data_IF_674391995160
#
_entry.id   IF_674391995160
#
_cell.length_a   1.000
_cell.length_b   1.000
_cell.length_c   1.000
_cell.angle_alpha   90.00
_cell.angle_beta   90.00
_cell.angle_gamma   90.00
#
_symmetry.space_group_name_H-M   'P 1'
#
loop_
_entity.id
_entity.type
_entity.pdbx_description
1 polymer ?
#
# COMPACT_ATOMS: atom_id res chain seq x y z
N UNK A 1 -33.44 -15.78 -8.89
CA UNK A 1 -32.82 -15.05 -7.88
C UNK A 1 -31.17 -15.91 -8.06
N UNK A 2 -30.53 -14.64 -8.28
CA UNK A 2 -28.55 -15.21 -8.40
C UNK A 2 -27.88 -14.74 -7.31
N UNK A 3 -28.27 -14.33 -6.09
CA UNK A 3 -27.66 -13.61 -5.19
C UNK A 3 -26.64 -14.64 -4.55
N UNK A 4 -27.05 -16.18 -4.38
CA UNK A 4 -26.25 -16.84 -3.83
C UNK A 4 -25.12 -17.34 -4.26
N UNK A 5 -25.35 -17.28 -5.82
CA UNK A 5 -24.32 -17.64 -7.15
C UNK A 5 -23.02 -16.95 -7.18
N UNK A 6 -24.03 -15.17 -7.25
CA UNK A 6 -22.82 -14.58 -6.91
C UNK A 6 -22.10 -13.71 -5.70
N UNK A 7 -22.95 -14.08 -4.90
CA UNK A 7 -22.18 -14.02 -3.40
C UNK A 7 -20.34 -15.07 -3.56
N UNK A 8 -21.11 -16.18 -3.28
CA UNK A 8 -19.97 -17.63 -3.75
C UNK A 8 -19.03 -16.84 -4.64
N UNK A 9 -19.49 -16.53 -6.19
CA UNK A 9 -17.99 -16.40 -6.98
C UNK A 9 -17.71 -15.06 -6.30
N UNK A 10 -18.09 -13.93 -5.51
CA UNK A 10 -16.98 -12.75 -4.92
C UNK A 10 -15.83 -13.73 -3.56
N UNK A 11 -16.71 -14.47 -2.60
CA UNK A 11 -15.87 -14.84 -2.34
C UNK A 11 -14.75 -16.05 -2.65
N UNK A 12 -14.88 -16.56 -3.86
CA UNK A 12 -13.91 -17.04 -4.22
C UNK A 12 -12.70 -16.21 -4.79
N UNK A 13 -13.68 -15.42 -5.20
CA UNK A 13 -12.66 -13.97 -6.68
C UNK A 13 -11.83 -13.19 -5.25
N UNK A 14 -12.47 -13.32 -4.16
CA UNK A 14 -11.36 -12.49 -3.02
C UNK A 14 -10.64 -13.59 -2.13
N UNK A 15 -10.62 -14.83 -2.84
CA UNK A 15 -9.63 -15.73 -1.96
C UNK A 15 -10.27 -16.11 -0.38
N UNK A 16 -11.22 -15.60 -0.22
CA UNK A 16 -12.25 -16.30 1.26
C UNK A 16 -12.27 -17.34 1.42
N UNK A 17 -12.54 -18.28 0.04
CA UNK A 17 -13.06 -19.53 -0.19
C UNK A 17 -12.04 -20.28 -1.20
N UNK A 18 -11.75 -21.03 -1.38
CA UNK A 18 -10.72 -21.86 -2.47
C UNK A 18 -9.03 -21.78 -1.71
N UNK A 19 -8.16 -21.86 -2.31
CA UNK A 19 -6.92 -22.14 -2.15
C UNK A 19 -6.17 -20.63 -2.26
N UNK A 20 -5.79 -20.63 -1.05
CA UNK A 20 -5.31 -19.28 -0.61
C UNK A 20 -3.84 -19.63 -1.37
N UNK A 21 -3.40 -17.74 -1.41
CA UNK A 21 -1.87 -17.37 -1.61
C UNK A 21 -1.13 -17.58 -1.26
N UNK A 22 0.08 -18.05 -1.61
CA UNK A 22 1.43 -18.11 -1.00
C UNK A 22 1.65 -17.05 -0.01
N UNK A 23 1.77 -15.77 -0.88
CA UNK A 23 2.29 -14.43 -0.14
C UNK A 23 1.47 -13.36 -0.38
N UNK A 24 1.65 -12.47 0.90
CA UNK A 24 0.67 -11.52 0.72
C UNK A 24 0.73 -10.28 -0.53
N UNK A 25 2.05 -10.50 -1.12
CA UNK A 25 2.33 -9.74 -2.48
C UNK A 25 1.71 -10.29 -3.64
N UNK A 26 1.44 -11.91 -3.43
CA UNK A 26 0.19 -12.53 -4.35
C UNK A 26 -1.23 -11.95 -4.03
N UNK A 27 -1.69 -11.96 -3.03
CA UNK A 27 -3.01 -11.23 -2.37
C UNK A 27 -3.11 -9.71 -3.51
N UNK A 28 -2.01 -9.00 -3.52
CA UNK A 28 -2.53 -7.82 -4.05
C UNK A 28 -2.01 -7.78 -5.60
N UNK A 29 -1.22 -8.42 -6.00
CA UNK A 29 -0.70 -8.35 -7.38
C UNK A 29 -2.26 -9.16 -8.01
N UNK A 30 -3.33 -9.84 -7.17
CA UNK A 30 -4.62 -10.21 -7.46
C UNK A 30 -5.50 -9.43 -7.72
N UNK A 31 -5.80 -8.20 -6.20
CA UNK A 31 -6.86 -7.17 -5.81
C UNK A 31 -6.32 -6.06 -6.36
N UNK A 32 -5.04 -5.97 -6.61
CA UNK A 32 -4.23 -4.70 -7.06
C UNK A 32 -4.32 -3.25 -6.04
N UNK A 33 -5.21 -3.32 -5.00
CA UNK A 33 -5.03 -2.80 -3.87
C UNK A 33 -5.86 -2.81 -3.06
N UNK A 34 -5.68 -2.95 -1.49
CA UNK A 34 -6.33 -3.06 -0.54
C UNK A 34 -6.31 -1.88 0.71
N UNK A 35 -7.49 -1.54 1.00
CA UNK A 35 -7.78 -0.37 1.87
C UNK A 35 -7.27 -0.71 3.15
N UNK A 36 -6.50 0.29 3.42
CA UNK A 36 -5.51 0.12 4.60
C UNK A 36 -5.73 1.66 5.62
N UNK A 37 -7.20 1.82 6.19
CA UNK A 37 -7.31 3.12 6.58
C UNK A 37 -6.86 2.48 8.16
N UNK A 38 -7.48 1.56 8.41
CA UNK A 38 -7.35 0.71 9.89
C UNK A 38 -6.02 -0.13 9.66
N UNK A 39 -5.28 0.01 10.45
CA UNK A 39 -3.95 -0.78 10.30
C UNK A 39 -4.22 -2.02 10.44
N UNK A 40 -4.13 -2.54 11.25
CA UNK A 40 -4.45 -3.97 12.15
C UNK A 40 -5.44 -4.71 11.52
N UNK A 41 -6.71 -4.20 11.21
CA UNK A 41 -7.99 -5.07 10.05
C UNK A 41 -7.44 -5.04 9.05
N UNK A 42 -6.61 -4.50 8.01
CA UNK A 42 -5.81 -4.17 7.06
C UNK A 42 -5.03 -5.72 6.81
N UNK A 43 -4.04 -5.59 8.05
CA UNK A 43 -2.85 -6.71 7.83
C UNK A 43 -3.62 -8.11 8.24
N UNK A 44 -4.56 -7.96 9.17
CA UNK A 44 -5.22 -9.60 9.10
C UNK A 44 -6.19 -9.63 7.77
N UNK A 45 -6.88 -9.05 7.30
CA UNK A 45 -7.64 -8.68 6.17
C UNK A 45 -6.68 -9.89 4.82
N UNK A 46 -5.40 -9.38 4.44
CA UNK A 46 -4.76 -9.55 3.65
C UNK A 46 -4.03 -11.08 4.47
N UNK A 47 -3.62 -10.98 5.50
CA UNK A 47 -3.31 -12.26 6.32
C UNK A 47 -3.76 -13.77 5.92
N UNK A 48 -5.82 -13.14 5.90
CA UNK A 48 -6.64 -14.56 5.84
C UNK A 48 -6.74 -14.98 4.44
N UNK A 49 -6.24 -13.86 3.49
CA UNK A 49 -6.01 -14.42 1.86
C UNK A 49 -4.40 -15.73 1.96
N UNK A 50 -4.41 -15.89 2.67
CA UNK A 50 -2.53 -16.55 2.78
C UNK A 50 -2.33 -17.95 3.19
N UNK A 51 -1.40 -18.57 2.63
CA UNK A 51 -1.66 -20.02 3.16
C UNK A 51 -1.51 -20.50 4.68
N UNK A 52 -1.16 -19.42 5.41
CA UNK A 52 -0.09 -19.23 6.79
C UNK A 52 -0.93 -18.61 7.62
N UNK A 53 -1.66 -17.33 7.34
CA UNK A 53 -2.51 -16.62 7.66
C UNK A 53 -1.69 -15.82 8.86
N UNK A 54 -0.49 -15.42 8.65
CA UNK A 54 0.34 -14.69 8.98
C UNK A 54 0.44 -13.13 8.77
N UNK A 55 0.34 -12.86 10.14
CA UNK A 55 0.36 -10.87 10.49
C UNK A 55 1.77 -10.91 10.36
N UNK A 56 2.84 -11.45 10.83
CA UNK A 56 4.02 -10.98 10.94
C UNK A 56 4.75 -11.32 9.69
N UNK A 57 4.22 -12.00 8.52
CA UNK A 57 4.17 -12.40 6.85
C UNK A 57 4.32 -10.94 6.50
N UNK A 58 2.39 -10.43 6.79
CA UNK A 58 2.62 -8.81 6.14
C UNK A 58 3.12 -7.95 6.73
N UNK A 59 3.44 -7.81 7.91
CA UNK A 59 4.23 -6.75 8.24
C UNK A 59 6.01 -6.58 7.87
N UNK A 60 6.71 -7.53 7.77
CA UNK A 60 8.00 -8.37 6.63
C UNK A 60 7.67 -7.29 5.70
N UNK A 61 6.42 -7.66 4.93
CA UNK A 61 6.14 -7.12 3.21
C UNK A 61 6.59 -5.92 3.38
N UNK A 62 5.63 -5.08 4.76
CA UNK A 62 5.61 -3.94 4.68
C UNK A 62 7.25 -3.13 4.90
N UNK A 63 7.96 -3.68 5.87
CA UNK A 63 8.76 -3.04 6.24
C UNK A 63 10.05 -3.29 5.73
N UNK A 64 10.03 -4.33 4.71
CA UNK A 64 10.66 -4.48 3.60
C UNK A 64 10.45 -3.95 2.12
N UNK A 65 9.13 -2.87 2.06
CA UNK A 65 8.63 -2.41 0.89
C UNK A 65 8.51 -3.20 -0.09
N UNK A 66 7.78 -4.35 -0.41
CA UNK A 66 7.60 -4.89 -0.78
C UNK A 66 6.02 -4.52 -1.11
N UNK A 67 5.88 -4.06 -0.04
CA UNK A 67 3.97 -3.51 -0.13
C UNK A 67 4.06 -2.22 0.27
N UNK A 68 4.04 -1.12 -0.27
CA UNK A 68 3.14 0.10 0.07
C UNK A 68 2.07 0.27 0.94
N UNK A 69 1.96 1.11 2.24
CA UNK A 69 0.67 1.52 2.74
C UNK A 69 0.84 3.20 2.01
N UNK A 70 -0.25 3.55 1.56
CA UNK A 70 -0.07 5.08 0.41
C UNK A 70 -1.63 5.56 0.48
N UNK A 71 -1.18 6.45 0.05
CA UNK A 71 -3.01 7.05 -0.59
C UNK A 71 -3.06 6.55 -2.23
N UNK A 72 -4.02 6.41 -2.43
CA UNK A 72 -4.32 5.92 -3.77
C UNK A 72 -5.56 6.53 -4.73
N UNK A 73 -6.70 5.29 -4.12
CA UNK A 73 -8.11 5.55 -4.41
C UNK A 73 -9.16 6.68 -3.20
N UNK A 74 -9.58 7.52 -3.84
CA UNK A 74 -10.73 8.37 -3.37
C UNK A 74 -9.55 8.90 -1.65
N UNK A 75 -8.73 9.65 -2.14
CA UNK A 75 -7.67 9.71 -0.84
C UNK A 75 -7.99 8.97 0.44
N UNK A 76 -7.88 7.96 0.20
CA UNK A 76 -8.44 6.67 1.57
C UNK A 76 -6.43 5.88 1.20
N UNK A 77 -6.02 5.33 2.90
CA UNK A 77 -4.86 4.26 2.97
C UNK A 77 -5.39 3.32 2.22
N UNK A 78 -4.00 2.88 1.18
CA UNK A 78 -4.42 1.43 0.91
C UNK A 78 -3.29 0.94 0.70
N UNK A 79 -2.92 -0.27 1.58
CA UNK A 79 -1.57 -1.48 0.99
C UNK A 79 -1.68 -1.33 -1.03
N UNK A 80 -0.54 -1.28 -1.66
CA UNK A 80 -0.11 -1.81 -3.19
C UNK A 80 0.95 -1.87 -3.19
N UNK A 81 1.39 -2.87 -4.30
CA UNK A 81 2.46 -3.22 -4.75
C UNK A 81 3.17 -2.10 -5.07
N UNK A 82 4.54 -1.91 -4.71
CA UNK A 82 5.23 -0.88 -5.57
C UNK A 82 5.25 -0.46 -7.05
N UNK A 83 5.21 -1.25 -7.37
CA UNK A 83 5.14 -1.65 -9.53
C UNK A 83 3.97 -1.10 -9.71
N UNK A 84 2.43 -1.48 -8.75
CA UNK A 84 0.89 -1.12 -9.40
C UNK A 84 0.08 0.50 -8.71
N UNK A 85 1.41 1.09 -8.10
CA UNK A 85 0.54 2.77 -7.72
C UNK A 85 0.60 3.56 -8.32
N UNK A 86 1.23 3.47 -9.66
CA UNK A 86 0.38 4.59 -10.60
C UNK A 86 -0.38 3.89 -11.47
N UNK A 87 -1.28 3.07 -11.36
CA UNK A 87 -2.78 2.62 -12.02
C UNK A 87 -3.19 2.41 -10.93
N UNK A 88 -3.06 2.47 -9.64
CA UNK A 88 -4.15 2.72 -8.71
C UNK A 88 -4.53 4.07 -8.13
N UNK A 89 -3.05 5.41 -8.39
CA UNK A 89 -3.65 6.60 -8.51
C UNK A 89 -4.37 7.06 -9.69
N UNK A 90 -4.16 6.69 -11.03
CA UNK A 90 -4.39 6.98 -12.03
C UNK A 90 -6.30 6.84 -12.68
N UNK A 91 -6.32 5.67 -11.40
CA UNK A 91 -8.01 5.91 -11.54
C UNK A 91 -8.92 7.05 -11.08
N UNK A 92 -7.89 7.51 -9.88
CA UNK A 92 -8.48 8.76 -9.04
C UNK A 92 -8.03 10.07 -8.88
N UNK A 93 -8.33 10.44 -10.12
CA UNK A 93 -7.79 11.76 -10.85
C UNK A 93 -8.74 12.77 -10.18
N UNK A 94 -9.94 12.86 -9.17
CA UNK A 94 -10.76 13.43 -8.85
C UNK A 94 -9.81 14.06 -7.20
N UNK A 95 -8.90 13.41 -6.90
CA UNK A 95 -7.84 13.97 -5.48
C UNK A 95 -7.68 15.27 -5.54
N UNK A 96 -6.70 15.80 -6.74
CA UNK A 96 -6.48 17.28 -6.79
C UNK A 96 -6.94 18.12 -6.62
N UNK A 97 -8.95 17.89 -6.55
CA UNK A 97 -9.47 19.29 -6.50
C UNK A 97 -9.86 19.64 -4.79
N UNK A 98 -8.96 18.46 -4.01
CA UNK A 98 -9.53 18.19 -2.42
C UNK A 98 -8.06 19.19 -1.54
N UNK A 99 -7.42 19.53 -2.30
CA UNK A 99 -6.34 20.23 -1.32
C UNK A 99 -6.22 21.64 -1.76
N UNK A 100 -7.00 22.00 -2.89
CA UNK A 100 -7.32 23.65 -2.66
C UNK A 100 -8.37 23.73 -1.66
N UNK A 101 -8.88 23.22 -1.39
CA UNK A 101 -10.06 23.55 -0.28
C UNK A 101 -9.74 23.32 1.15
N UNK A 102 -8.67 22.81 1.51
CA UNK A 102 -7.55 23.13 2.55
C UNK A 102 -7.00 24.05 2.77
N UNK A 103 -6.68 24.82 1.66
CA UNK A 103 -6.02 26.10 2.42
C UNK A 103 -3.97 25.41 2.46
N UNK A 104 -3.92 24.03 2.09
CA UNK A 104 -2.22 23.81 2.43
C UNK A 104 -1.46 23.82 0.84
N UNK A 105 -0.41 24.34 1.16
CA UNK A 105 -0.07 24.84 0.14
C UNK A 105 0.64 23.39 -0.25
N UNK A 106 0.52 23.58 -1.64
CA UNK A 106 1.18 22.08 -2.57
C UNK A 106 2.59 21.40 -2.11
N UNK A 107 2.63 20.35 -1.52
CA UNK A 107 3.58 19.84 -0.89
C UNK A 107 4.71 19.53 -1.63
N UNK A 108 6.04 20.36 -1.62
CA UNK A 108 7.27 20.83 -2.27
C UNK A 108 7.64 19.97 -2.16
N UNK A 109 7.80 18.97 -3.52
CA UNK A 109 8.39 17.73 -3.94
C UNK A 109 10.04 18.11 -4.17
N UNK A 110 10.62 17.50 -2.65
CA UNK A 110 11.76 18.00 -2.60
C UNK A 110 12.64 16.79 -2.70
N UNK A 111 13.28 17.16 -3.95
CA UNK A 111 14.35 16.39 -4.54
C UNK A 111 15.60 16.23 -3.58
N UNK A 112 15.65 15.22 -2.54
CA UNK A 112 16.69 15.01 -1.99
C UNK A 112 17.64 13.84 -3.04
N UNK A 113 18.98 14.82 -3.27
CA UNK A 113 20.18 14.42 -4.14
C UNK A 113 20.94 15.43 -5.14
N UNK A 114 21.69 15.97 -4.03
CA UNK A 114 22.64 16.20 -5.12
C UNK A 114 24.03 16.69 -3.88
N UNK A 115 25.03 16.47 -3.79
CA UNK A 115 26.07 17.63 -2.94
C UNK A 115 26.65 16.06 -1.94
N UNK A 116 27.61 15.92 -1.96
CA UNK A 116 28.68 16.32 -2.42
C UNK A 116 29.95 16.06 -1.34
N UNK A 117 30.80 14.93 -1.70
CA UNK A 117 32.00 14.98 -0.89
C UNK A 117 32.94 15.81 0.01
N UNK A 118 33.53 15.64 1.12
CA UNK A 118 34.11 16.89 2.25
C UNK A 118 34.57 16.31 3.41
N UNK A 119 35.89 15.61 2.66
CA UNK A 119 36.75 14.99 3.94
C UNK A 119 37.60 15.88 4.42
N UNK A 120 37.93 15.59 5.49
CA UNK A 120 39.14 16.13 6.43
C UNK A 120 39.87 17.41 7.16
N UNK A 121 39.26 16.76 8.23
CA UNK A 121 40.73 18.08 8.89
C UNK A 121 40.76 18.12 10.67
N UNK A 122 41.69 18.34 11.41
CA UNK A 122 41.53 18.21 12.76
C UNK A 122 41.48 19.63 13.02
N UNK A 123 41.63 19.75 14.59
CA UNK A 123 42.11 20.68 16.12
C UNK A 123 41.34 21.34 15.89
N UNK A 124 41.04 21.94 17.57
CA UNK A 124 42.36 21.39 18.48
C UNK A 124 42.01 21.73 20.00
N UNK A 125 41.42 21.68 21.07
CA UNK A 125 41.38 22.27 22.16
C UNK A 125 41.45 23.99 22.59
N UNK A 126 40.70 25.06 23.28
CA UNK A 126 40.78 25.37 23.99
C UNK A 126 39.88 25.90 25.13
#
# INVERSE_FOLDING_TARGET
>A
MHGPRIARQRLRNQRLAGPPFASPEEVLRWLSASQAQEYGLAKWSLAQRTRRHSDAAVERALADGRILRTHVLRPTWHFVLPEDILLAAGADRAAGAAHERVGLPPARAGRRGAGGSGAAGAASRA
#
